data_IF_319107705888
#
_entry.id   IF_319107705888
#
_cell.length_a   1.000
_cell.length_b   1.000
_cell.length_c   1.000
_cell.angle_alpha   90.00
_cell.angle_beta   90.00
_cell.angle_gamma   90.00
#
_symmetry.space_group_name_H-M   'P 1'
#
loop_
_entity.id
_entity.type
_entity.pdbx_description
1 polymer ?
#
# COMPACT_ATOMS: atom_id res chain seq x y z
N UNK A 1 -34.17 -13.95 18.63
CA UNK A 1 -32.59 -13.53 19.11
C UNK A 1 -31.59 -14.49 18.20
N UNK A 2 -32.34 -14.77 16.78
CA UNK A 2 -31.28 -15.27 15.88
C UNK A 2 -31.11 -13.76 14.68
N UNK A 3 -32.09 -12.90 14.37
CA UNK A 3 -32.17 -12.39 13.72
C UNK A 3 -31.29 -10.72 13.71
N UNK A 4 -30.57 -10.81 14.48
CA UNK A 4 -29.73 -9.76 15.21
C UNK A 4 -28.64 -10.00 14.42
N UNK A 5 -28.06 -11.01 14.84
CA UNK A 5 -26.76 -11.53 14.53
C UNK A 5 -26.67 -12.51 12.45
N UNK A 6 -28.02 -11.77 12.31
CA UNK A 6 -27.92 -11.83 10.54
C UNK A 6 -27.67 -10.46 9.62
N UNK A 7 -27.74 -9.18 10.58
CA UNK A 7 -27.66 -8.24 9.92
C UNK A 7 -26.17 -7.65 10.36
N UNK A 8 -25.59 -8.16 11.45
CA UNK A 8 -24.13 -8.26 11.86
C UNK A 8 -23.48 -8.63 10.67
N UNK A 9 -23.55 -10.18 10.22
CA UNK A 9 -22.62 -10.82 9.68
C UNK A 9 -22.73 -10.46 7.77
N UNK A 10 -24.04 -9.73 7.62
CA UNK A 10 -24.00 -9.52 6.16
C UNK A 10 -23.81 -7.84 5.40
N UNK A 11 -23.30 -7.34 6.17
CA UNK A 11 -23.10 -6.00 5.24
C UNK A 11 -21.81 -5.06 5.39
N UNK A 12 -20.79 -6.11 5.76
CA UNK A 12 -19.64 -5.25 5.39
C UNK A 12 -18.34 -6.22 4.17
N UNK A 13 -19.23 -7.35 3.68
CA UNK A 13 -18.93 -7.57 1.96
C UNK A 13 -19.33 -6.58 1.15
N UNK A 14 -18.96 -5.34 1.37
CA UNK A 14 -18.99 -4.19 0.14
C UNK A 14 -17.93 -4.93 -0.87
N UNK A 15 -18.67 -5.35 -2.03
CA UNK A 15 -17.95 -5.28 -2.93
C UNK A 15 -16.27 -4.78 -3.32
N UNK A 16 -15.47 -4.82 -2.38
CA UNK A 16 -14.51 -3.46 -2.01
C UNK A 16 -13.35 -4.02 -3.43
N UNK A 17 -13.34 -2.97 -4.51
CA UNK A 17 -12.84 -2.98 -5.49
C UNK A 17 -11.41 -3.29 -5.34
N UNK A 18 -10.46 -3.69 -4.07
CA UNK A 18 -9.61 -4.29 -3.83
C UNK A 18 -9.83 -5.93 -3.68
N UNK A 19 -10.81 -6.76 -3.60
CA UNK A 19 -10.80 -8.19 -3.73
C UNK A 19 -10.64 -8.62 -4.95
N UNK A 20 -10.91 -8.42 -6.14
CA UNK A 20 -10.99 -9.05 -7.27
C UNK A 20 -9.74 -8.20 -7.92
N UNK A 21 -9.56 -6.92 -7.53
CA UNK A 21 -8.11 -6.47 -8.46
C UNK A 21 -6.40 -6.64 -8.28
N UNK A 22 -6.12 -7.86 -8.72
CA UNK A 22 -5.16 -8.85 -8.71
C UNK A 22 -4.06 -7.22 -8.94
N UNK A 23 -4.11 -6.43 -10.32
CA UNK A 23 -3.32 -5.03 -10.21
C UNK A 23 -3.28 -3.66 -9.37
N UNK A 24 -4.64 -3.95 -8.66
CA UNK A 24 -4.33 -2.97 -7.55
C UNK A 24 -3.68 -3.46 -5.92
N UNK A 25 -3.93 -4.52 -6.00
CA UNK A 25 -3.02 -5.50 -4.91
C UNK A 25 -1.22 -4.89 -5.33
N UNK A 26 -0.91 -5.43 -6.49
CA UNK A 26 0.54 -5.24 -6.73
C UNK A 26 0.66 -3.99 -6.78
N UNK A 27 0.33 -3.18 -7.26
CA UNK A 27 0.32 -1.57 -7.05
C UNK A 27 0.77 -0.63 -5.61
N UNK A 28 -0.43 -1.47 -5.03
CA UNK A 28 -0.08 -1.23 -3.38
C UNK A 28 1.04 -1.14 -2.64
N UNK A 29 1.16 -2.80 -3.02
CA UNK A 29 2.91 -3.24 -2.47
C UNK A 29 3.68 -2.73 -2.88
N UNK A 30 3.75 -2.28 -4.18
CA UNK A 30 5.11 -1.61 -4.60
C UNK A 30 5.11 -0.27 -4.44
N UNK A 31 4.23 0.27 -4.30
CA UNK A 31 3.79 1.72 -3.25
C UNK A 31 4.79 1.80 -2.18
N UNK A 32 3.99 0.83 -1.22
CA UNK A 32 4.73 0.63 0.03
C UNK A 32 6.18 0.04 0.10
N UNK A 33 7.02 -0.80 -1.03
CA UNK A 33 7.88 -1.07 -0.85
C UNK A 33 8.81 0.27 -1.35
N UNK A 34 8.25 1.22 -2.20
CA UNK A 34 8.59 2.24 -2.84
C UNK A 34 8.97 3.41 -1.47
N UNK A 35 8.12 3.46 -0.85
CA UNK A 35 8.22 4.82 0.55
C UNK A 35 8.79 4.24 1.33
N UNK A 36 9.91 2.97 1.44
CA UNK A 36 10.52 2.86 2.47
C UNK A 36 11.96 2.45 1.62
N UNK A 37 11.86 2.37 0.29
CA UNK A 37 13.53 2.54 0.13
C UNK A 37 13.78 3.39 -0.67
N UNK A 38 12.87 4.56 -1.14
CA UNK A 38 13.24 5.76 -1.61
C UNK A 38 14.09 6.80 -0.35
N UNK A 39 14.05 6.57 0.99
CA UNK A 39 14.37 7.45 2.01
C UNK A 39 15.59 6.70 2.36
N UNK A 40 15.87 5.73 1.86
CA UNK A 40 17.22 5.02 2.12
C UNK A 40 18.13 5.47 1.11
N UNK A 41 17.51 5.44 0.05
CA UNK A 41 18.25 5.90 -0.82
C UNK A 41 18.75 7.12 -1.01
N UNK A 42 17.89 8.04 -0.87
CA UNK A 42 18.16 9.18 -0.57
C UNK A 42 19.34 9.61 0.65
N UNK A 43 19.09 8.83 1.70
CA UNK A 43 20.42 8.99 3.08
C UNK A 43 21.67 8.84 2.39
N UNK A 44 21.42 7.29 1.66
CA UNK A 44 22.79 7.14 0.78
C UNK A 44 23.71 7.84 -0.19
N UNK A 45 22.45 8.77 -0.95
CA UNK A 45 23.20 9.72 -1.71
C UNK A 45 23.47 11.28 -1.24
N UNK A 46 22.78 11.43 -0.25
CA UNK A 46 23.47 12.89 1.09
C UNK A 46 25.03 12.54 1.63
N UNK A 47 25.16 10.88 2.01
CA UNK A 47 26.47 10.35 2.40
C UNK A 47 27.23 10.42 1.62
N UNK A 48 27.11 10.41 -0.20
CA UNK A 48 28.04 9.90 -1.27
C UNK A 48 28.40 11.93 -1.48
N UNK A 49 27.55 12.92 -1.20
CA UNK A 49 27.68 13.99 -1.45
C UNK A 49 26.42 14.34 -2.74
N UNK A 50 26.32 13.85 -3.32
CA UNK A 50 25.00 13.76 -4.41
C UNK A 50 23.82 14.41 -3.82
N UNK A 51 22.98 14.90 -4.69
CA UNK A 51 21.78 15.13 -4.53
C UNK A 51 21.03 14.30 -3.95
N UNK A 52 20.29 14.64 -3.24
CA UNK A 52 19.00 13.39 -2.95
C UNK A 52 17.90 13.12 -4.04
N UNK A 53 17.84 14.05 -4.96
CA UNK A 53 16.52 13.51 -6.03
C UNK A 53 17.15 13.40 -7.40
N UNK A 54 18.75 13.47 -7.30
CA UNK A 54 19.02 12.85 -8.50
C UNK A 54 19.33 10.97 -8.62
N UNK A 55 18.30 11.15 -9.60
CA UNK A 55 18.32 9.31 -9.78
C UNK A 55 19.14 9.14 -11.32
N UNK A 56 19.83 9.68 -12.04
CA UNK A 56 20.07 10.05 -13.06
C UNK A 56 21.85 10.83 -12.58
#
# INVERSE_FOLDING_TARGET
MEEQERIEGQEFTEDHPYRNNKGLKIFILVLTIAVFVIPVFVVLNMLKGRPPFMFF
#
